data_IF_686738847718
#
_entry.id   IF_686738847718
#
_cell.length_a   1.000
_cell.length_b   1.000
_cell.length_c   1.000
_cell.angle_alpha   90.00
_cell.angle_beta   90.00
_cell.angle_gamma   90.00
#
_symmetry.space_group_name_H-M   'P 1'
#
loop_
_entity.id
_entity.type
_entity.pdbx_description
1 polymer ?
#
# COMPACT_ATOMS: atom_id res chain seq x y z
N UNK A 1 9.44 16.13 -70.05
CA UNK A 1 9.46 14.49 -71.06
C UNK A 1 8.96 13.99 -69.63
N UNK A 2 8.22 13.31 -70.20
CA UNK A 2 6.95 12.07 -69.66
C UNK A 2 8.48 10.96 -69.44
N UNK A 3 8.47 10.58 -67.95
CA UNK A 3 7.36 8.93 -68.32
C UNK A 3 7.08 8.98 -66.68
N UNK A 4 6.38 8.14 -66.16
CA UNK A 4 5.75 7.52 -64.84
C UNK A 4 5.68 5.99 -65.28
N UNK A 5 6.53 5.22 -64.42
CA UNK A 5 5.30 3.65 -64.47
C UNK A 5 6.29 3.15 -63.22
N UNK A 6 5.35 2.78 -62.06
CA UNK A 6 4.19 2.21 -61.52
C UNK A 6 3.95 0.72 -61.73
N UNK A 7 3.87 -0.23 -60.77
CA UNK A 7 3.31 -1.21 -60.41
C UNK A 7 4.57 -2.38 -60.86
N UNK A 8 4.95 -3.30 -59.42
CA UNK A 8 3.91 -4.20 -59.08
C UNK A 8 4.36 -5.19 -57.96
N UNK A 9 3.33 -5.31 -57.09
CA UNK A 9 2.96 -6.21 -55.53
C UNK A 9 3.81 -7.58 -56.14
N UNK A 10 4.04 -8.24 -55.20
CA UNK A 10 3.26 -9.24 -54.14
C UNK A 10 4.18 -10.87 -54.36
N UNK A 11 4.45 -11.17 -53.61
CA UNK A 11 4.18 -12.36 -52.56
C UNK A 11 5.24 -13.88 -53.61
N UNK A 12 6.79 -13.80 -52.43
CA UNK A 12 7.07 -15.39 -52.53
C UNK A 12 6.01 -15.55 -50.78
N UNK A 13 5.06 -16.04 -50.65
CA UNK A 13 4.37 -16.42 -49.07
C UNK A 13 5.23 -17.88 -49.08
N UNK A 14 5.33 -18.66 -48.16
CA UNK A 14 5.05 -20.20 -47.99
C UNK A 14 6.12 -20.83 -46.92
N UNK A 15 6.83 -19.54 -46.13
CA UNK A 15 7.98 -20.43 -45.30
C UNK A 15 7.74 -19.82 -43.55
N UNK A 16 6.73 -18.92 -43.08
CA UNK A 16 6.61 -18.23 -42.06
C UNK A 16 5.62 -19.20 -40.91
N UNK A 17 4.81 -19.90 -41.66
CA UNK A 17 3.81 -20.75 -40.56
C UNK A 17 4.32 -21.83 -39.45
N UNK A 18 5.33 -21.85 -39.64
CA UNK A 18 6.33 -23.16 -38.18
C UNK A 18 6.87 -22.44 -37.35
N UNK A 19 6.27 -21.40 -36.52
CA UNK A 19 7.17 -20.75 -35.47
C UNK A 19 6.59 -19.70 -34.82
N UNK A 20 5.24 -20.38 -34.90
CA UNK A 20 3.99 -19.87 -33.62
C UNK A 20 3.65 -20.29 -33.01
N UNK A 21 4.69 -21.87 -32.20
CA UNK A 21 3.71 -22.60 -31.34
C UNK A 21 4.44 -22.92 -29.94
N UNK A 22 5.41 -21.83 -29.93
CA UNK A 22 5.82 -22.58 -28.24
C UNK A 22 6.64 -21.17 -27.54
N UNK A 23 5.29 -20.91 -26.92
CA UNK A 23 5.35 -20.28 -25.47
C UNK A 23 3.94 -20.00 -24.70
N UNK A 24 3.60 -21.03 -24.03
CA UNK A 24 2.86 -21.16 -23.21
C UNK A 24 3.78 -21.53 -22.12
N UNK A 25 4.52 -20.89 -21.60
CA UNK A 25 5.27 -21.28 -20.00
C UNK A 25 4.28 -21.28 -19.12
N UNK A 26 4.45 -22.39 -18.27
CA UNK A 26 3.52 -22.92 -16.75
C UNK A 26 3.46 -21.12 -16.51
N UNK A 27 2.17 -20.21 -17.08
CA UNK A 27 2.05 -19.04 -15.47
C UNK A 27 2.38 -19.76 -14.21
N UNK A 28 3.34 -19.32 -13.37
CA UNK A 28 3.68 -19.32 -11.77
C UNK A 28 2.68 -18.78 -11.62
N UNK A 29 1.44 -19.29 -11.18
CA UNK A 29 0.54 -18.21 -10.26
C UNK A 29 1.40 -18.79 -8.96
N UNK A 30 1.96 -17.79 -8.53
CA UNK A 30 2.87 -17.89 -7.33
C UNK A 30 1.65 -17.26 -6.38
N UNK A 31 0.72 -18.56 -5.54
CA UNK A 31 0.10 -18.35 -4.88
C UNK A 31 0.70 -17.56 -3.35
N UNK A 32 0.51 -16.20 -3.37
CA UNK A 32 1.07 -16.03 -1.98
C UNK A 32 0.97 -16.88 -0.82
N UNK A 33 2.20 -16.59 -0.14
CA UNK A 33 1.81 -18.17 1.14
C UNK A 33 0.51 -17.01 2.00
N UNK A 34 -0.30 -18.30 2.23
CA UNK A 34 -1.42 -17.87 3.65
C UNK A 34 -0.85 -16.99 4.72
N UNK A 35 -0.75 -16.21 4.98
CA UNK A 35 0.19 -15.85 6.09
C UNK A 35 -0.80 -15.99 7.31
N UNK A 36 -0.96 -16.27 8.18
CA UNK A 36 -1.34 -16.32 9.49
C UNK A 36 -1.75 -15.29 10.35
N UNK A 37 -2.38 -14.18 10.19
CA UNK A 37 -2.55 -13.07 10.92
C UNK A 37 -2.24 -13.08 12.29
N UNK A 38 -2.73 -14.25 12.87
CA UNK A 38 -3.06 -14.30 14.61
C UNK A 38 -1.45 -14.62 14.91
N UNK A 39 -0.73 -14.84 13.89
CA UNK A 39 0.81 -14.94 14.87
C UNK A 39 1.68 -14.60 13.82
N UNK A 40 1.65 -13.52 13.39
CA UNK A 40 2.23 -12.68 12.56
C UNK A 40 3.19 -11.90 13.49
N UNK A 41 4.59 -12.04 13.56
CA UNK A 41 5.35 -10.94 14.02
C UNK A 41 5.61 -10.19 13.06
N UNK A 42 5.99 -8.81 13.29
CA UNK A 42 6.39 -7.74 12.03
C UNK A 42 5.81 -6.91 11.56
N UNK A 43 5.91 -5.88 11.41
CA UNK A 43 4.80 -4.43 10.83
C UNK A 43 5.30 -4.55 9.28
N UNK A 44 3.87 -4.52 8.56
CA UNK A 44 3.83 -4.88 7.30
C UNK A 44 2.74 -3.59 6.66
N UNK A 45 2.76 -3.40 5.18
CA UNK A 45 1.57 -2.36 4.66
C UNK A 45 0.30 -3.85 4.71
N UNK A 46 -0.37 -3.15 4.94
CA UNK A 46 -2.06 -3.78 4.92
C UNK A 46 -3.12 -3.09 4.59
N UNK A 47 -3.90 -3.52 3.36
CA UNK A 47 -5.01 -2.73 3.22
C UNK A 47 -6.14 -2.75 4.45
N UNK A 48 -6.34 -1.70 4.78
CA UNK A 48 -7.51 -1.15 5.65
C UNK A 48 -8.80 0.17 5.33
N UNK A 49 -10.01 -0.39 5.89
CA UNK A 49 -10.87 0.40 5.49
C UNK A 49 -11.68 1.30 6.91
N UNK A 50 -11.43 2.55 6.36
CA UNK A 50 -12.38 3.63 7.67
C UNK A 50 -13.24 4.37 7.06
N UNK A 51 -13.66 4.66 8.05
CA UNK A 51 -14.58 5.62 7.41
C UNK A 51 -14.30 7.37 7.78
N UNK A 52 -13.90 7.41 6.29
CA UNK A 52 -13.59 9.16 6.84
C UNK A 52 -14.45 10.31 6.78
N UNK A 53 -14.76 10.77 7.84
CA UNK A 53 -15.32 12.14 8.48
C UNK A 53 -15.20 13.61 8.63
N UNK A 54 -15.55 14.52 8.19
CA UNK A 54 -15.43 15.63 8.13
C UNK A 54 -16.79 17.01 8.11
N UNK A 55 -16.77 17.23 8.92
CA UNK A 55 -17.58 18.47 9.63
C UNK A 55 -18.08 19.02 8.66
N UNK A 56 -19.69 18.80 8.65
CA UNK A 56 -20.28 19.62 7.25
C UNK A 56 -20.52 18.90 6.17
N UNK A 57 -20.04 17.67 6.02
CA UNK A 57 -20.19 16.50 4.47
C UNK A 57 -20.35 15.24 5.22
N UNK A 58 -21.47 14.37 4.54
CA UNK A 58 -21.55 13.20 4.42
C UNK A 58 -20.06 12.21 4.26
N UNK A 59 -20.70 11.09 5.22
CA UNK A 59 -19.29 10.35 5.52
C UNK A 59 -18.54 9.08 4.17
N UNK A 60 -17.66 9.01 3.98
CA UNK A 60 -16.95 7.95 2.90
C UNK A 60 -16.44 6.81 3.71
N UNK A 61 -16.41 5.26 3.35
CA UNK A 61 -15.61 4.85 3.23
C UNK A 61 -14.50 4.70 2.40
N UNK A 62 -13.06 4.74 3.38
CA UNK A 62 -11.97 4.15 1.90
C UNK A 62 -11.20 2.86 2.60
N UNK A 63 -10.70 2.77 1.35
CA UNK A 63 -9.70 1.30 1.58
C UNK A 63 -8.25 2.15 0.88
N UNK A 64 -7.53 1.96 2.01
CA UNK A 64 -6.19 2.37 2.01
C UNK A 64 -5.05 0.99 2.49
N UNK A 65 -4.06 1.87 1.89
CA UNK A 65 -2.90 0.99 2.47
C UNK A 65 -2.33 1.80 4.21
N UNK A 66 -2.42 0.53 5.41
CA UNK A 66 -2.08 1.33 6.11
C UNK A 66 -1.06 0.33 6.77
N UNK A 67 -0.40 0.79 8.23
CA UNK A 67 0.76 -0.20 9.34
C UNK A 67 -0.02 -1.13 10.15
N UNK A 68 0.43 -1.99 10.10
CA UNK A 68 -0.45 -3.52 10.95
C UNK A 68 0.42 -4.59 11.16
N UNK A 69 0.45 -4.55 12.71
CA UNK A 69 1.21 -6.03 12.75
C UNK A 69 1.86 -5.67 14.18
N UNK A 70 2.80 -6.75 14.80
CA UNK A 70 3.37 -7.07 15.93
C UNK A 70 4.66 -6.60 16.42
N UNK A 71 5.36 -5.80 16.86
CA UNK A 71 7.02 -5.50 17.24
C UNK A 71 7.32 -6.42 18.22
N UNK A 72 8.46 -6.84 18.39
CA UNK A 72 8.91 -7.39 19.65
C UNK A 72 9.71 -6.12 20.54
N UNK A 73 9.38 -6.64 22.04
CA UNK A 73 9.33 -5.75 23.26
C UNK A 73 9.91 -6.51 24.06
N UNK A 74 11.08 -5.94 24.69
CA UNK A 74 11.08 -6.53 26.01
C UNK A 74 11.09 -5.30 27.18
N UNK A 75 11.70 -5.74 28.68
CA UNK A 75 11.77 -5.05 29.79
C UNK A 75 12.92 -5.84 30.30
N UNK A 76 13.42 -5.15 30.89
CA UNK A 76 14.90 -6.01 31.25
C UNK A 76 14.94 -5.22 32.86
N UNK A 77 15.04 -6.31 33.72
CA UNK A 77 15.33 -5.80 35.05
C UNK A 77 16.57 -5.41 35.50
N UNK A 78 16.81 -3.94 36.22
CA UNK A 78 18.73 -3.39 36.14
C UNK A 78 18.23 -3.40 37.43
N UNK A 79 19.95 -3.27 38.04
CA UNK A 79 20.29 -2.85 39.52
C UNK A 79 20.19 -1.43 40.34
N UNK A 80 20.22 -0.52 38.76
CA UNK A 80 20.56 0.63 39.61
C UNK A 80 18.90 1.64 38.79
N UNK A 81 18.61 2.22 39.82
CA UNK A 81 17.42 3.48 38.74
C UNK A 81 17.39 3.77 37.96
N UNK A 82 16.10 3.51 36.95
CA UNK A 82 14.72 3.62 37.55
C UNK A 82 14.67 2.05 38.00
N UNK A 83 15.28 1.20 37.68
CA UNK A 83 15.32 -0.64 37.75
C UNK A 83 15.31 -1.19 36.79
N UNK A 84 14.55 -1.06 35.73
CA UNK A 84 13.80 -1.58 34.79
C UNK A 84 14.23 -0.42 32.98
N UNK A 85 15.01 -1.55 32.68
CA UNK A 85 15.23 -0.99 30.89
C UNK A 85 14.14 -1.29 29.59
N UNK A 86 13.73 -0.40 29.88
CA UNK A 86 12.90 -1.09 28.43
C UNK A 86 12.97 -0.47 27.11
N UNK A 87 12.69 -1.51 26.19
CA UNK A 87 12.66 -1.57 24.96
C UNK A 87 11.07 -1.74 24.16
N UNK A 88 10.52 -0.15 23.94
CA UNK A 88 9.19 -0.24 23.45
C UNK A 88 9.02 0.06 22.66
N UNK A 89 8.53 -0.94 21.08
CA UNK A 89 8.49 -0.44 19.87
C UNK A 89 7.04 -0.66 19.34
N UNK A 90 6.12 0.12 18.16
CA UNK A 90 5.11 0.33 18.09
C UNK A 90 5.42 -0.36 16.36
N UNK A 91 4.55 -0.69 15.24
CA UNK A 91 4.31 -0.99 14.04
C UNK A 91 3.41 0.67 14.11
N UNK A 92 5.00 1.71 13.63
CA UNK A 92 4.41 2.65 12.65
C UNK A 92 4.80 3.23 10.97
N UNK A 93 4.17 4.03 10.52
CA UNK A 93 4.20 3.90 9.00
C UNK A 93 5.80 4.96 9.33
N UNK A 94 6.74 4.51 7.98
CA UNK A 94 8.09 4.57 7.94
C UNK A 94 8.07 5.73 7.02
N UNK A 95 7.33 5.40 5.98
CA UNK A 95 7.27 5.92 4.88
C UNK A 95 5.78 6.28 4.36
N UNK A 96 5.71 7.51 4.05
CA UNK A 96 3.93 7.75 3.57
C UNK A 96 3.84 8.61 2.32
N UNK A 97 3.01 8.71 1.98
CA UNK A 97 2.47 9.96 1.04
C UNK A 97 0.72 10.33 1.10
N UNK A 98 0.56 11.41 0.84
CA UNK A 98 -0.46 12.05 1.06
C UNK A 98 -1.63 12.18 -0.10
N UNK A 99 -2.59 11.46 -0.01
CA UNK A 99 -3.63 11.20 -0.67
C UNK A 99 -5.19 11.83 0.13
N UNK A 100 -5.62 13.20 -1.58
CA UNK A 100 -6.70 13.88 -1.28
C UNK A 100 -8.06 13.24 -1.89
N UNK A 101 -9.36 12.72 -1.46
CA UNK A 101 -10.74 12.31 -1.90
C UNK A 101 -11.56 13.33 -2.08
N UNK A 102 -12.85 13.31 -2.57
CA UNK A 102 -13.69 14.08 -2.17
C UNK A 102 -14.56 13.66 -1.39
N UNK A 103 -15.49 14.46 -0.69
CA UNK A 103 -16.73 13.58 0.49
C UNK A 103 -17.85 14.22 -0.22
N UNK A 104 -18.70 13.37 -0.21
CA UNK A 104 -20.11 13.33 -0.61
C UNK A 104 -21.15 14.28 0.30
N UNK A 105 -22.31 15.15 -0.18
CA UNK A 105 -22.64 15.40 0.61
C UNK A 105 -22.66 16.65 1.26
N UNK A 106 -22.13 17.53 0.87
CA UNK A 106 -21.04 18.57 1.64
C UNK A 106 -22.57 20.06 1.91
N UNK A 107 -22.35 20.84 2.43
CA UNK A 107 -22.98 21.82 3.29
C UNK A 107 -21.90 23.02 2.04
N UNK A 108 -23.31 24.62 1.54
CA UNK A 108 -22.19 24.91 0.88
C UNK A 108 -21.36 25.86 1.89
N UNK A 109 -20.34 26.08 1.18
CA UNK A 109 -19.10 26.93 1.89
C UNK A 109 -17.97 25.75 2.27
N UNK A 110 -18.14 24.48 2.48
CA UNK A 110 -17.77 23.40 3.15
C UNK A 110 -16.54 22.76 2.45
N UNK A 111 -15.60 23.09 1.89
CA UNK A 111 -14.38 22.10 1.08
C UNK A 111 -14.67 20.77 1.54
N UNK A 112 -15.13 19.90 0.30
CA UNK A 112 -15.17 19.00 0.07
C UNK A 112 -14.07 17.61 0.18
N UNK A 113 -12.87 18.43 0.07
CA UNK A 113 -11.70 17.68 -0.58
C UNK A 113 -11.08 17.25 1.66
N UNK A 114 -10.78 16.33 1.56
CA UNK A 114 -9.95 15.13 2.80
C UNK A 114 -8.82 14.77 2.43
N UNK A 115 -7.68 15.02 3.00
CA UNK A 115 -6.40 14.18 2.70
C UNK A 115 -5.82 13.62 3.59
N UNK A 116 -5.30 12.38 3.69
CA UNK A 116 -4.97 11.30 4.75
C UNK A 116 -3.67 10.57 4.06
N UNK A 117 -2.97 10.15 4.99
CA UNK A 117 -1.79 9.23 4.84
C UNK A 117 -1.60 7.71 4.34
N UNK A 118 -1.13 7.39 3.17
CA UNK A 118 -0.90 6.23 2.74
C UNK A 118 0.25 5.12 3.14
N UNK A 119 0.33 4.29 3.56
CA UNK A 119 1.56 3.68 4.07
C UNK A 119 2.00 3.10 2.65
N UNK A 120 3.31 3.88 2.48
CA UNK A 120 4.58 2.72 1.40
C UNK A 120 5.19 1.88 2.31
N UNK A 121 5.95 2.23 3.57
CA UNK A 121 6.51 1.34 4.09
C UNK A 121 6.17 1.45 5.90
N UNK A 122 6.26 0.47 6.40
CA UNK A 122 5.91 0.25 7.77
C UNK A 122 7.41 -0.42 8.28
N UNK A 123 7.09 0.13 9.66
CA UNK A 123 8.41 -0.20 10.71
C UNK A 123 7.93 -0.57 11.86
N UNK A 124 8.85 -1.21 12.64
CA UNK A 124 8.70 -1.22 14.40
C UNK A 124 9.60 -0.29 14.85
N UNK A 125 9.24 0.92 15.05
CA UNK A 125 10.08 2.27 15.72
C UNK A 125 9.33 2.64 17.29
N UNK A 126 9.81 3.95 17.64
CA UNK A 126 9.51 4.44 18.41
C UNK A 126 8.05 5.39 17.73
N UNK A 127 7.00 5.58 18.86
CA UNK A 127 5.77 6.14 18.89
C UNK A 127 6.12 8.10 18.67
N UNK A 128 6.34 8.24 17.59
CA UNK A 128 6.12 9.61 17.90
C UNK A 128 4.95 10.52 17.69
N UNK A 129 4.88 11.33 18.80
CA UNK A 129 3.78 12.12 19.57
C UNK A 129 3.49 13.42 18.32
N UNK A 130 4.52 13.85 18.12
CA UNK A 130 4.06 14.84 17.43
C UNK A 130 3.60 14.81 16.18
N UNK A 131 2.72 13.66 15.77
CA UNK A 131 2.53 13.36 14.25
C UNK A 131 1.18 12.33 14.41
N UNK A 132 1.42 11.51 15.76
CA UNK A 132 0.71 10.31 15.71
C UNK A 132 0.36 10.22 17.50
N UNK A 133 -0.85 10.04 17.42
CA UNK A 133 -1.30 9.66 19.09
C UNK A 133 -0.82 7.88 19.53
N UNK A 134 -0.20 8.16 20.55
CA UNK A 134 0.23 6.69 20.99
C UNK A 134 -0.43 6.89 22.11
N UNK A 135 -1.60 6.00 21.81
CA UNK A 135 -2.61 4.78 22.80
C UNK A 135 -2.44 3.85 22.66
N UNK A 136 -2.93 3.19 24.06
CA UNK A 136 -2.88 1.59 24.26
C UNK A 136 -4.32 1.33 23.18
N UNK A 137 -4.58 0.06 22.75
CA UNK A 137 -6.18 -0.59 22.29
C UNK A 137 -6.28 -1.33 23.80
N UNK A 138 -7.78 -0.36 23.87
CA UNK A 138 -8.63 -0.35 24.64
C UNK A 138 -9.67 -1.82 24.50
#
# INVERSE_FOLDING_TARGET
MLLTFSVRRWKWGLLCCAALLTILGPRVTGQAPTINLDRFIGCAVREFTFLAKKPGCGGLHITTDACWGRCETWEKPVLDPPFIESYQRVCTYNETRLVTVKLPNCSPKVSPFYTYPVALRCDCGMCVTSTTECITSV
#
